data_IF_881949704675
#
_entry.id   IF_881949704675
#
_cell.length_a   1.000
_cell.length_b   1.000
_cell.length_c   1.000
_cell.angle_alpha   90.00
_cell.angle_beta   90.00
_cell.angle_gamma   90.00
#
_symmetry.space_group_name_H-M   'P 1'
#
loop_
_entity.id
_entity.type
_entity.pdbx_description
1 polymer ?
#
# COMPACT_ATOMS: atom_id res chain seq x y z
N UNK A 1 23.94 28.75 -29.90
CA UNK A 1 23.35 27.43 -29.21
C UNK A 1 21.70 28.21 -29.07
N UNK A 2 20.76 28.02 -30.53
CA UNK A 2 19.54 28.41 -30.71
C UNK A 2 18.18 27.36 -29.70
N UNK A 3 17.59 27.71 -29.42
CA UNK A 3 16.25 27.01 -28.92
C UNK A 3 15.40 26.50 -29.72
N UNK A 4 14.76 25.27 -29.87
CA UNK A 4 14.57 24.38 -30.73
C UNK A 4 12.50 24.65 -30.63
N UNK A 5 12.08 25.37 -31.57
CA UNK A 5 10.55 25.27 -31.72
C UNK A 5 9.91 23.83 -32.16
N UNK A 6 9.33 23.66 -30.98
CA UNK A 6 8.46 22.25 -30.94
C UNK A 6 6.81 22.58 -31.81
N UNK A 7 6.13 22.01 -32.57
CA UNK A 7 5.09 22.56 -33.33
C UNK A 7 3.65 22.35 -32.78
N UNK A 8 3.42 23.54 -32.68
CA UNK A 8 1.75 23.73 -31.80
C UNK A 8 1.22 22.42 -33.13
N UNK A 9 0.36 21.71 -32.85
CA UNK A 9 -0.91 20.94 -33.39
C UNK A 9 -1.98 21.27 -33.33
N UNK A 10 -2.26 22.38 -33.66
CA UNK A 10 -3.91 22.48 -34.38
C UNK A 10 -4.95 21.06 -34.57
N UNK A 11 -6.30 21.19 -34.11
CA UNK A 11 -7.53 20.47 -34.95
C UNK A 11 -7.50 19.25 -34.68
N UNK A 12 -8.74 18.81 -33.66
CA UNK A 12 -9.64 17.89 -33.97
C UNK A 12 -10.91 18.26 -34.11
N UNK A 13 -11.91 18.27 -34.80
CA UNK A 13 -13.12 18.81 -34.80
C UNK A 13 -13.93 18.06 -34.00
N UNK A 14 -15.30 19.17 -33.51
CA UNK A 14 -16.44 19.08 -32.62
C UNK A 14 -17.28 18.59 -33.74
N UNK A 15 -17.47 17.18 -33.52
CA UNK A 15 -18.85 16.49 -33.60
C UNK A 15 -19.59 16.52 -33.08
N UNK A 16 -20.94 17.71 -33.27
CA UNK A 16 -22.09 18.16 -31.91
C UNK A 16 -23.59 17.08 -32.52
N UNK A 17 -23.45 16.27 -32.00
CA UNK A 17 -24.56 14.83 -31.84
C UNK A 17 -26.00 16.37 -31.17
N UNK A 18 -27.03 16.31 -31.94
CA UNK A 18 -27.78 17.35 -31.66
C UNK A 18 -28.96 16.41 -31.04
N UNK A 19 -28.72 16.19 -29.58
CA UNK A 19 -29.93 15.67 -28.81
C UNK A 19 -31.22 16.43 -28.69
N UNK A 20 -32.26 15.76 -29.06
CA UNK A 20 -33.53 16.37 -29.03
C UNK A 20 -33.67 16.35 -27.57
N UNK A 21 -34.32 17.48 -26.92
CA UNK A 21 -34.71 17.74 -25.42
C UNK A 21 -36.39 17.59 -25.95
N UNK A 22 -36.75 16.46 -25.78
CA UNK A 22 -38.02 16.71 -24.71
C UNK A 22 -38.31 17.25 -23.73
N UNK A 23 -39.21 19.01 -23.99
CA UNK A 23 -39.23 19.52 -22.74
C UNK A 23 -40.56 18.84 -21.61
N UNK A 24 -39.66 17.87 -20.76
CA UNK A 24 -41.01 17.56 -19.56
C UNK A 24 -40.18 18.75 -18.72
N UNK A 25 -41.23 19.39 -18.19
CA UNK A 25 -41.67 20.38 -16.80
C UNK A 25 -41.46 19.88 -15.88
N UNK A 26 -39.85 19.86 -15.41
CA UNK A 26 -39.47 19.09 -13.76
C UNK A 26 -39.96 20.06 -13.01
N UNK A 27 -41.23 18.97 -12.34
CA UNK A 27 -41.69 19.57 -11.14
C UNK A 27 -40.65 20.59 -10.07
N UNK A 28 -40.89 21.90 -10.14
CA UNK A 28 -39.80 22.39 -9.10
C UNK A 28 -39.56 22.14 -7.62
N UNK A 29 -38.03 21.58 -7.69
CA UNK A 29 -37.93 20.81 -6.65
C UNK A 29 -37.74 21.89 -5.20
N UNK A 30 -38.76 21.08 -4.14
CA UNK A 30 -38.65 22.13 -2.72
C UNK A 30 -37.31 22.28 -2.24
N UNK A 31 -37.17 23.70 -1.97
CA UNK A 31 -35.88 24.30 -1.27
C UNK A 31 -35.23 22.95 -0.11
N UNK A 32 -34.81 21.98 -0.15
CA UNK A 32 -33.76 21.17 0.81
C UNK A 32 -33.87 22.33 1.78
N UNK A 33 -33.73 22.48 3.52
CA UNK A 33 -32.88 23.43 4.08
C UNK A 33 -31.47 23.32 4.27
N UNK A 34 -30.86 24.05 3.64
CA UNK A 34 -29.44 23.61 3.74
C UNK A 34 -28.69 23.75 5.32
N UNK A 35 -29.42 24.09 6.05
CA UNK A 35 -29.48 23.32 7.29
C UNK A 35 -28.78 21.97 7.85
N UNK A 36 -30.15 21.30 6.90
CA UNK A 36 -30.47 19.79 7.10
C UNK A 36 -29.49 18.87 6.05
N UNK A 37 -28.63 19.11 5.18
CA UNK A 37 -27.41 18.99 4.38
C UNK A 37 -26.31 19.15 5.24
N UNK A 38 -25.79 19.85 6.05
CA UNK A 38 -24.72 20.53 6.55
C UNK A 38 -24.68 19.46 7.43
N UNK A 39 -25.90 19.34 8.52
CA UNK A 39 -25.49 18.55 9.97
C UNK A 39 -25.55 16.77 8.93
N UNK A 40 -26.24 16.58 8.01
CA UNK A 40 -26.08 14.97 7.53
C UNK A 40 -24.60 15.06 7.02
N UNK A 41 -24.04 16.10 6.62
CA UNK A 41 -22.36 15.26 6.25
C UNK A 41 -21.47 15.65 7.11
N UNK A 42 -21.70 16.20 8.01
CA UNK A 42 -21.47 16.05 9.26
C UNK A 42 -21.42 14.85 10.37
N UNK A 43 -22.49 14.70 10.17
CA UNK A 43 -22.76 13.05 11.10
C UNK A 43 -22.15 12.17 10.15
N UNK A 44 -22.30 11.72 8.51
CA UNK A 44 -21.71 10.88 8.07
C UNK A 44 -20.35 11.13 8.06
N UNK A 45 -19.17 11.84 8.60
CA UNK A 45 -17.74 12.34 8.07
C UNK A 45 -17.56 11.48 9.69
N UNK A 46 -18.09 12.15 10.44
CA UNK A 46 -17.99 11.27 12.08
C UNK A 46 -18.22 9.68 12.45
N UNK A 47 -19.10 9.33 12.05
CA UNK A 47 -19.95 7.87 11.77
C UNK A 47 -18.24 7.40 11.04
N UNK A 48 -18.14 7.97 9.82
CA UNK A 48 -17.33 7.09 8.75
C UNK A 48 -16.03 7.13 9.82
N UNK A 49 -15.67 8.09 10.40
CA UNK A 49 -13.95 8.25 10.93
C UNK A 49 -14.13 6.51 11.99
N UNK A 50 -15.06 7.01 12.81
CA UNK A 50 -15.18 6.13 14.00
C UNK A 50 -15.51 4.65 13.49
N UNK A 51 -16.13 4.44 12.58
CA UNK A 51 -16.15 3.03 12.14
C UNK A 51 -14.93 2.62 11.15
N UNK A 52 -14.18 3.24 10.93
CA UNK A 52 -12.78 2.90 9.71
C UNK A 52 -11.54 3.28 11.21
N UNK A 53 -11.81 4.04 12.28
CA UNK A 53 -10.74 4.33 13.29
C UNK A 53 -11.32 2.31 14.20
N UNK A 54 -12.32 2.32 14.31
CA UNK A 54 -13.16 0.73 15.08
C UNK A 54 -12.65 -0.35 14.81
N UNK A 55 -13.02 -0.26 13.22
CA UNK A 55 -12.41 -1.64 12.30
C UNK A 55 -11.15 -1.72 12.28
N UNK A 56 -10.33 -0.73 11.97
CA UNK A 56 -8.53 -0.95 12.15
C UNK A 56 -8.25 -1.06 13.16
N UNK A 57 -8.57 -0.88 14.97
CA UNK A 57 -8.52 -1.66 15.15
C UNK A 57 -8.60 -2.63 15.53
N UNK A 58 -9.89 -3.08 15.29
CA UNK A 58 -10.06 -4.54 15.78
C UNK A 58 -9.61 -5.22 14.92
N UNK A 59 -9.36 -5.17 14.11
CA UNK A 59 -8.07 -5.83 12.95
C UNK A 59 -6.52 -6.12 13.72
N UNK A 60 -5.91 -4.14 13.52
CA UNK A 60 -4.65 -5.02 14.41
C UNK A 60 -4.31 -5.60 15.52
N UNK A 61 -5.54 -5.63 16.61
CA UNK A 61 -5.47 -6.24 17.45
C UNK A 61 -5.61 -7.64 17.45
N UNK A 62 -6.51 -8.00 16.29
CA UNK A 62 -6.22 -9.64 16.08
C UNK A 62 -5.32 -10.46 15.28
N UNK A 63 -4.54 -9.03 14.88
CA UNK A 63 -3.35 -9.30 14.47
C UNK A 63 -2.15 -9.53 15.25
N UNK A 64 -2.23 -8.45 16.55
CA UNK A 64 -1.09 -8.91 17.82
C UNK A 64 -1.43 -10.20 18.62
N UNK A 65 -2.96 -10.33 18.67
CA UNK A 65 -3.13 -11.60 19.67
C UNK A 65 -2.50 -13.12 18.40
N UNK A 66 -2.77 -12.99 17.09
CA UNK A 66 -1.72 -13.88 16.74
C UNK A 66 -0.75 -14.18 16.76
N UNK A 67 -0.17 -13.06 16.56
CA UNK A 67 1.50 -12.71 16.38
C UNK A 67 2.52 -13.36 18.03
N UNK A 68 1.70 -12.60 19.31
CA UNK A 68 1.57 -12.92 20.79
C UNK A 68 1.78 -14.52 20.36
N UNK A 69 0.48 -15.51 19.99
CA UNK A 69 0.70 -16.82 19.91
C UNK A 69 1.76 -17.34 19.06
N UNK A 70 1.92 -16.68 18.40
CA UNK A 70 3.25 -16.78 17.12
C UNK A 70 4.71 -17.04 17.86
N UNK A 71 4.59 -16.03 18.51
CA UNK A 71 5.90 -15.70 19.07
C UNK A 71 5.86 -16.59 20.31
N UNK A 72 4.92 -16.80 21.66
CA UNK A 72 5.47 -18.02 22.20
C UNK A 72 4.81 -19.71 21.90
N UNK A 73 4.57 -19.59 20.85
CA UNK A 73 4.80 -20.85 19.73
C UNK A 73 6.09 -21.23 19.31
N UNK A 74 7.18 -20.33 18.59
CA UNK A 74 8.27 -20.28 18.02
C UNK A 74 9.07 -20.80 19.17
N UNK A 75 8.81 -19.52 20.46
CA UNK A 75 9.80 -20.19 21.73
C UNK A 75 9.56 -21.25 22.12
N UNK A 76 8.43 -21.97 22.09
CA UNK A 76 7.72 -23.41 22.91
C UNK A 76 9.04 -24.15 21.86
N UNK A 77 8.76 -23.95 21.09
CA UNK A 77 9.19 -25.15 19.89
C UNK A 77 10.51 -24.28 18.91
N UNK A 78 11.55 -24.28 19.31
CA UNK A 78 13.21 -24.19 18.89
C UNK A 78 13.05 -24.95 17.55
N UNK A 79 13.03 -24.38 16.51
CA UNK A 79 13.45 -25.59 15.47
C UNK A 79 14.94 -24.98 15.38
N UNK A 80 16.12 -26.54 15.42
CA UNK A 80 17.71 -26.30 15.09
C UNK A 80 17.93 -26.53 13.76
N UNK A 81 17.86 -24.83 13.50
CA UNK A 81 18.55 -24.28 12.86
C UNK A 81 20.10 -24.04 12.19
N UNK A 82 20.84 -25.47 11.70
CA UNK A 82 21.96 -25.39 11.61
C UNK A 82 22.81 -24.44 11.27
N UNK A 83 22.49 -22.93 10.66
CA UNK A 83 22.98 -22.10 10.20
C UNK A 83 22.67 -20.73 10.94
N UNK A 84 24.05 -20.22 11.43
CA UNK A 84 23.92 -18.50 12.21
C UNK A 84 23.46 -17.59 11.43
N UNK A 85 23.08 -17.98 10.19
CA UNK A 85 22.28 -17.08 9.01
C UNK A 85 20.62 -17.21 9.34
N UNK A 86 20.44 -18.10 9.59
CA UNK A 86 18.99 -18.35 9.68
C UNK A 86 17.92 -17.80 10.97
N UNK A 87 18.89 -18.10 12.14
CA UNK A 87 19.05 -17.34 13.06
C UNK A 87 18.56 -15.73 13.65
N UNK A 88 19.20 -15.37 12.57
CA UNK A 88 19.02 -13.21 12.62
C UNK A 88 17.85 -13.52 12.12
N UNK A 89 17.72 -14.35 10.55
CA UNK A 89 16.50 -13.68 10.04
C UNK A 89 14.99 -14.55 10.54
N UNK A 90 15.20 -15.46 11.41
CA UNK A 90 13.82 -15.62 12.30
C UNK A 90 13.80 -14.85 12.91
N UNK A 91 14.55 -13.89 14.11
CA UNK A 91 14.59 -12.81 14.70
C UNK A 91 13.99 -11.49 14.35
N UNK A 92 14.24 -11.05 13.00
CA UNK A 92 14.31 -9.87 12.50
C UNK A 92 12.99 -9.84 11.16
N UNK A 93 12.33 -11.13 11.00
CA UNK A 93 11.12 -11.31 10.17
C UNK A 93 10.09 -10.94 10.29
N UNK A 94 9.73 -11.62 11.98
CA UNK A 94 8.42 -11.16 12.57
C UNK A 94 8.07 -9.47 12.70
N UNK A 95 9.14 -9.00 13.56
CA UNK A 95 8.83 -7.29 13.87
C UNK A 95 8.94 -6.75 12.58
N UNK A 96 9.36 -7.09 11.64
CA UNK A 96 9.64 -6.61 10.00
C UNK A 96 7.99 -6.70 9.29
N UNK A 97 7.74 -7.91 9.83
CA UNK A 97 5.82 -8.41 9.23
C UNK A 97 4.82 -7.24 9.65
N UNK A 98 5.11 -7.27 11.19
CA UNK A 98 4.37 -6.58 12.30
C UNK A 98 4.47 -4.97 11.49
N UNK A 99 4.84 -4.38 11.47
CA UNK A 99 5.33 -3.17 11.13
C UNK A 99 4.99 -2.81 9.75
N UNK A 100 4.90 -3.98 8.62
CA UNK A 100 4.76 -3.69 7.26
C UNK A 100 2.96 -3.85 7.37
N UNK A 101 2.58 -4.66 8.23
CA UNK A 101 1.12 -5.02 8.18
C UNK A 101 0.44 -3.25 9.10
N UNK A 102 0.83 -2.91 10.04
CA UNK A 102 0.58 -1.94 10.99
C UNK A 102 0.53 -0.73 9.99
N UNK A 103 1.40 -0.21 9.50
CA UNK A 103 1.96 0.66 8.40
C UNK A 103 0.77 0.86 6.89
N UNK A 104 0.44 -0.73 6.65
CA UNK A 104 -0.65 -0.56 5.82
C UNK A 104 -1.84 -0.46 6.28
N UNK A 105 -2.16 -1.02 7.45
CA UNK A 105 -3.39 -0.41 7.82
C UNK A 105 -4.10 0.90 8.02
N UNK A 106 -2.85 1.89 8.81
CA UNK A 106 -3.19 3.03 8.79
C UNK A 106 -2.84 3.62 7.14
N UNK A 107 -2.12 2.78 6.32
CA UNK A 107 -2.53 3.66 4.94
C UNK A 107 -4.28 3.81 4.41
N UNK A 108 -4.51 2.01 4.40
CA UNK A 108 -6.21 1.83 4.47
C UNK A 108 -7.10 2.79 4.82
N UNK A 109 -6.51 3.12 6.40
CA UNK A 109 -7.81 4.15 7.04
C UNK A 109 -7.36 5.34 6.36
N UNK A 110 -6.47 5.80 6.26
CA UNK A 110 -6.36 7.30 5.33
C UNK A 110 -7.09 7.25 4.21
N UNK A 111 -6.67 5.85 3.50
CA UNK A 111 -7.13 6.07 2.02
C UNK A 111 -8.81 6.13 2.17
N UNK A 112 -9.10 4.97 2.95
CA UNK A 112 -10.51 4.71 2.63
C UNK A 112 -11.36 5.77 3.05
N UNK A 113 -11.05 6.53 4.68
CA UNK A 113 -11.28 7.60 4.90
C UNK A 113 -11.61 9.07 3.67
N UNK A 114 -11.20 9.01 2.69
CA UNK A 114 -10.07 10.57 1.78
C UNK A 114 -10.91 9.70 0.80
N UNK A 115 -11.23 8.64 0.50
CA UNK A 115 -11.78 8.28 -1.05
C UNK A 115 -13.49 8.28 -0.68
N UNK A 116 -14.05 8.10 1.09
CA UNK A 116 -15.34 8.65 1.16
C UNK A 116 -15.47 9.88 1.24
N UNK A 117 -14.77 10.67 1.59
CA UNK A 117 -14.77 12.02 2.01
C UNK A 117 -14.80 12.72 0.47
N UNK A 118 -14.04 11.95 -0.81
CA UNK A 118 -14.47 12.76 -2.03
C UNK A 118 -15.77 12.40 -2.50
N UNK A 119 -16.12 10.83 -2.03
CA UNK A 119 -17.44 10.91 -2.64
C UNK A 119 -18.91 11.41 -2.19
N UNK A 120 -18.77 11.83 -0.59
CA UNK A 120 -19.48 12.56 0.13
C UNK A 120 -19.70 13.93 -0.14
N UNK A 121 -18.34 14.27 -0.58
CA UNK A 121 -18.47 16.57 -0.58
C UNK A 121 -18.32 16.23 -2.11
N UNK A 122 -18.09 15.41 -2.98
CA UNK A 122 -18.10 16.16 -4.19
C UNK A 122 -16.42 17.16 -4.11
N UNK A 123 -15.86 17.05 -3.58
CA UNK A 123 -14.33 17.83 -3.73
C UNK A 123 -13.35 17.61 -3.69
N UNK A 124 -12.91 17.01 -5.02
CA UNK A 124 -12.27 16.02 -5.48
C UNK A 124 -10.98 17.53 -6.20
N UNK A 125 -9.79 17.28 -5.53
CA UNK A 125 -8.85 18.53 -6.60
C UNK A 125 -8.82 18.55 -7.76
N UNK A 126 -8.02 16.81 -7.93
CA UNK A 126 -8.12 16.59 -9.89
C UNK A 126 -8.67 14.97 -9.55
N UNK A 127 -9.06 14.28 -10.85
CA UNK A 127 -9.01 13.03 -11.20
C UNK A 127 -8.54 12.15 -10.80
N UNK A 128 -6.93 12.52 -10.61
CA UNK A 128 -5.74 11.83 -10.69
C UNK A 128 -5.17 11.73 -9.49
N UNK A 129 -5.67 12.46 -8.59
CA UNK A 129 -5.75 12.04 -6.98
C UNK A 129 -6.83 10.98 -6.23
N UNK A 130 -7.51 11.36 -7.47
CA UNK A 130 -8.75 9.86 -6.91
C UNK A 130 -8.18 9.03 -7.00
N UNK A 131 -7.73 8.44 -8.21
CA UNK A 131 -7.10 7.09 -9.04
C UNK A 131 -6.31 7.08 -8.21
N UNK A 132 -5.40 7.93 -7.77
CA UNK A 132 -3.75 7.54 -7.01
C UNK A 132 -4.48 7.29 -5.60
N UNK A 133 -5.03 7.58 -5.13
CA UNK A 133 -5.90 7.17 -3.45
C UNK A 133 -6.77 5.80 -3.58
N UNK A 134 -7.40 5.45 -4.49
CA UNK A 134 -7.93 4.29 -5.10
C UNK A 134 -6.71 3.12 -4.85
N UNK A 135 -5.69 4.02 -6.21
CA UNK A 135 -4.98 2.65 -6.22
C UNK A 135 -3.89 2.34 -4.72
N UNK A 136 -3.42 3.51 -4.11
CA UNK A 136 -3.16 3.03 -2.54
C UNK A 136 -3.77 2.34 -1.67
N UNK A 137 -4.99 2.57 -1.93
CA UNK A 137 -6.28 1.56 -0.95
C UNK A 137 -5.88 0.35 -1.40
N UNK A 138 -6.25 0.32 -2.96
CA UNK A 138 -6.02 -1.15 -3.06
C UNK A 138 -4.51 -2.06 -3.06
N UNK A 139 -3.65 -0.92 -3.00
CA UNK A 139 -2.24 -1.58 -2.28
C UNK A 139 -2.00 -1.57 -1.02
N UNK A 140 -2.40 -1.23 0.17
CA UNK A 140 -2.47 -1.31 1.12
C UNK A 140 -3.26 -2.74 1.70
N UNK A 141 -4.57 -2.53 1.11
CA UNK A 141 -5.58 -3.74 1.12
C UNK A 141 -4.92 -5.11 0.34
N UNK A 142 -3.99 -5.10 -0.59
CA UNK A 142 -3.32 -5.92 -0.86
C UNK A 142 -1.79 -6.70 -0.16
N UNK A 143 -1.37 -5.61 0.92
CA UNK A 143 -0.47 -5.85 1.76
C UNK A 143 -0.91 -6.71 2.56
N UNK A 144 -1.94 -5.94 3.49
CA UNK A 144 -2.85 -6.66 4.77
C UNK A 144 -3.08 -7.90 4.17
N UNK A 145 -4.10 -7.97 3.35
CA UNK A 145 -4.67 -9.51 2.94
C UNK A 145 -3.62 -10.48 2.79
N UNK A 146 -2.36 -10.20 1.80
CA UNK A 146 -1.36 -11.44 1.71
C UNK A 146 -0.15 -11.28 2.52
N UNK A 147 0.33 -10.15 3.38
CA UNK A 147 1.26 -9.81 4.52
C UNK A 147 0.80 -11.03 6.08
N UNK A 148 -0.58 -11.10 5.83
CA UNK A 148 -1.26 -11.66 6.86
C UNK A 148 -1.96 -13.19 6.38
N UNK A 149 -1.77 -13.35 5.28
CA UNK A 149 -1.81 -14.84 4.65
C UNK A 149 -0.31 -15.41 5.10
N UNK A 150 0.51 -14.62 4.40
CA UNK A 150 2.13 -15.31 4.98
C UNK A 150 2.44 -15.26 6.32
N UNK A 151 1.95 -15.05 6.95
CA UNK A 151 2.03 -14.83 8.61
C UNK A 151 1.19 -16.20 8.82
N UNK A 152 0.22 -15.83 8.96
CA UNK A 152 -0.90 -17.29 9.12
C UNK A 152 0.15 -18.49 8.55
N UNK A 153 0.42 -18.54 7.38
CA UNK A 153 1.57 -19.39 6.84
C UNK A 153 2.40 -19.82 7.59
N UNK A 154 3.03 -18.82 8.37
CA UNK A 154 4.10 -19.79 9.05
C UNK A 154 4.00 -19.77 10.30
N UNK A 155 2.96 -19.41 10.95
CA UNK A 155 2.41 -19.95 12.17
C UNK A 155 1.95 -21.45 12.23
N UNK A 156 1.33 -21.72 11.01
CA UNK A 156 0.82 -22.77 10.85
C UNK A 156 1.62 -24.25 10.65
N UNK A 157 1.72 -25.06 11.79
CA UNK A 157 2.50 -26.00 12.41
C UNK A 157 2.81 -27.45 10.66
N UNK A 158 1.61 -27.45 10.12
CA UNK A 158 1.38 -28.57 9.24
C UNK A 158 1.81 -27.51 8.07
N UNK A 159 1.44 -26.47 7.27
CA UNK A 159 1.49 -25.49 6.71
C UNK A 159 3.41 -25.19 6.42
N UNK A 160 4.12 -24.99 7.45
CA UNK A 160 5.92 -24.83 7.17
C UNK A 160 6.24 -25.82 6.78
N UNK A 161 5.73 -27.32 6.53
CA UNK A 161 6.30 -28.19 5.37
C UNK A 161 5.92 -28.07 3.73
N UNK A 162 5.23 -27.36 3.22
CA UNK A 162 5.23 -26.81 2.20
C UNK A 162 5.84 -26.02 1.11
N UNK A 163 6.29 -26.06 0.37
CA UNK A 163 6.83 -25.45 -0.81
C UNK A 163 6.45 -23.90 -1.32
N UNK A 164 5.37 -24.05 -0.85
CA UNK A 164 4.51 -22.29 -0.78
C UNK A 164 5.37 -21.39 0.56
N UNK A 165 6.06 -22.12 1.04
CA UNK A 165 7.20 -20.90 1.89
C UNK A 165 8.64 -20.87 1.29
N UNK A 166 8.36 -20.82 0.04
CA UNK A 166 9.72 -20.98 -1.31
C UNK A 166 10.27 -19.38 -0.87
N UNK A 167 11.41 -18.88 -0.30
CA UNK A 167 12.03 -17.50 -0.48
C UNK A 167 11.93 -16.89 -2.21
N UNK A 168 11.67 -17.67 -3.38
CA UNK A 168 11.19 -17.12 -4.18
C UNK A 168 10.08 -16.52 -4.38
N UNK A 169 8.57 -17.29 -3.91
CA UNK A 169 7.19 -16.67 -3.77
C UNK A 169 7.19 -15.45 -3.08
N UNK A 170 8.24 -15.70 -2.24
CA UNK A 170 8.14 -14.51 -0.97
C UNK A 170 8.76 -12.98 -1.42
N UNK A 171 9.74 -13.35 -2.46
CA UNK A 171 10.89 -12.30 -3.47
C UNK A 171 9.89 -11.99 -4.36
N UNK A 172 8.65 -12.56 -5.59
CA UNK A 172 7.81 -12.35 -6.35
C UNK A 172 6.94 -11.22 -5.58
N UNK A 173 6.58 -11.64 -4.42
CA UNK A 173 5.47 -11.31 -3.51
C UNK A 173 5.69 -9.89 -3.01
N UNK A 174 6.90 -9.66 -2.64
CA UNK A 174 7.86 -8.31 -2.43
C UNK A 174 7.39 -7.33 -3.33
N UNK A 175 8.14 -7.86 -4.57
CA UNK A 175 8.34 -7.05 -5.82
C UNK A 175 7.36 -6.56 -6.62
N UNK A 176 6.02 -7.77 -6.37
CA UNK A 176 4.68 -6.95 -7.36
C UNK A 176 4.09 -6.01 -5.95
N UNK A 177 4.37 -6.24 -4.21
CA UNK A 177 3.62 -5.00 -3.72
C UNK A 177 4.08 -3.59 -3.69
N UNK A 178 5.86 -4.03 -4.27
CA UNK A 178 6.80 -2.37 -4.09
C UNK A 178 6.31 -2.06 -5.49
N UNK A 179 6.33 -3.09 -6.54
CA UNK A 179 5.40 -2.00 -7.99
C UNK A 179 4.05 -1.18 -7.37
N UNK A 180 3.17 -1.47 -7.29
CA UNK A 180 2.16 -0.93 -6.44
C UNK A 180 2.09 0.20 -5.10
N UNK A 181 2.91 -0.11 -4.79
CA UNK A 181 3.50 1.17 -4.03
C UNK A 181 4.23 2.36 -4.40
N UNK A 182 4.74 1.98 -6.26
CA UNK A 182 5.65 3.02 -6.84
C UNK A 182 4.38 3.80 -7.95
N UNK A 183 3.77 2.85 -8.71
CA UNK A 183 2.54 3.14 -9.39
C UNK A 183 1.81 4.51 -8.43
N UNK A 184 1.34 3.79 -7.26
CA UNK A 184 0.33 4.66 -6.35
C UNK A 184 0.57 6.18 -5.89
N UNK A 185 2.28 5.95 -5.87
CA UNK A 185 2.99 6.94 -5.09
C UNK A 185 3.51 8.20 -6.47
N UNK A 186 3.74 7.31 -7.59
CA UNK A 186 3.93 8.18 -8.75
C UNK A 186 2.72 9.09 -9.17
N UNK A 187 1.61 8.16 -8.95
CA UNK A 187 0.36 9.02 -9.51
C UNK A 187 -0.26 10.07 -8.16
N UNK A 188 0.26 9.77 -6.96
CA UNK A 188 -0.13 11.16 -6.27
C UNK A 188 0.67 11.95 -6.42
N UNK A 189 1.80 11.76 -6.99
CA UNK A 189 3.05 12.58 -6.56
C UNK A 189 2.85 13.48 -8.27
N UNK A 190 2.50 13.34 -9.42
CA UNK A 190 1.92 13.72 -10.36
C UNK A 190 0.89 14.50 -10.05
N UNK A 191 -0.11 14.03 -9.57
CA UNK A 191 -1.44 14.68 -8.86
C UNK A 191 -1.40 16.20 -8.32
N UNK A 192 -0.62 15.81 -7.39
CA UNK A 192 -0.06 17.36 -5.77
C UNK A 192 1.75 17.60 -6.37
N UNK A 193 2.24 18.16 -7.36
CA UNK A 193 3.52 18.54 -7.08
C UNK A 193 3.72 19.97 -6.56
N UNK A 194 2.67 20.85 -6.55
CA UNK A 194 3.16 21.90 -5.30
C UNK A 194 3.21 21.27 -3.70
N UNK A 195 2.74 20.09 -3.21
CA UNK A 195 2.76 19.97 -2.12
C UNK A 195 4.47 19.64 -1.74
N UNK A 196 5.16 18.98 -2.68
CA UNK A 196 6.64 18.73 -2.53
C UNK A 196 8.02 20.11 -2.87
N UNK A 197 7.23 21.06 -3.85
CA UNK A 197 8.04 22.04 -4.02
C UNK A 197 8.01 22.81 -3.25
N UNK A 198 7.12 23.41 -3.01
CA UNK A 198 6.39 25.15 -2.14
C UNK A 198 6.31 24.84 -0.69
N UNK A 199 5.76 23.09 -0.55
CA UNK A 199 5.21 23.16 1.01
C UNK A 199 3.86 23.78 1.39
N UNK A 200 3.10 24.17 -0.09
CA UNK A 200 1.45 25.20 0.28
C UNK A 200 0.94 24.23 0.10
N UNK A 201 -0.53 24.33 0.46
CA UNK A 201 -1.33 23.29 0.74
C UNK A 201 -2.31 24.79 0.01
N UNK A 202 -2.42 25.76 -1.08
CA UNK A 202 -3.02 26.18 -1.35
C UNK A 202 -4.62 25.75 -2.57
N UNK A 203 -5.52 25.64 -2.24
CA UNK A 203 -6.28 25.05 -2.63
C UNK A 203 -6.26 23.40 -2.80
N UNK A 204 -5.79 22.54 -1.64
CA UNK A 204 -5.87 21.31 -1.60
C UNK A 204 -7.18 20.74 -0.66
N UNK A 205 -7.88 20.65 -1.12
CA UNK A 205 -8.95 19.86 0.51
C UNK A 205 -8.50 18.99 0.86
N UNK A 206 -7.64 18.41 2.25
CA UNK A 206 -7.52 17.57 2.92
C UNK A 206 -5.80 17.23 2.90
N UNK A 207 -5.39 18.50 3.21
CA UNK A 207 -3.83 18.49 2.40
C UNK A 207 -3.23 17.64 3.26
N UNK A 208 -3.06 17.73 4.75
CA UNK A 208 -2.41 16.85 5.64
C UNK A 208 -2.52 15.19 5.49
N UNK A 209 -3.81 15.08 5.03
CA UNK A 209 -3.86 13.22 5.09
C UNK A 209 -3.32 12.80 3.80
N UNK A 210 -3.57 14.16 2.73
CA UNK A 210 -2.80 13.54 1.85
C UNK A 210 -1.37 13.72 1.78
N UNK A 211 -0.81 14.19 2.49
CA UNK A 211 0.80 13.86 2.93
C UNK A 211 1.15 12.86 3.90
N UNK A 212 0.53 12.70 4.58
CA UNK A 212 0.55 11.61 5.70
C UNK A 212 0.67 10.17 4.67
N UNK A 213 -0.71 9.89 3.77
CA UNK A 213 -0.72 9.20 2.71
C UNK A 213 0.37 9.17 1.98
N UNK A 214 1.09 10.41 1.47
CA UNK A 214 2.09 10.11 0.30
C UNK A 214 3.54 9.35 1.57
N UNK A 215 3.68 10.01 2.75
CA UNK A 215 4.46 10.28 3.43
C UNK A 215 4.81 8.38 4.08
N UNK A 216 3.82 7.34 4.17
CA UNK A 216 3.14 5.77 4.55
C UNK A 216 4.11 5.35 3.26
N UNK A 217 3.39 5.86 2.33
CA UNK A 217 4.11 5.28 0.80
C UNK A 217 5.24 5.19 0.55
N UNK A 218 5.75 6.18 1.03
CA UNK A 218 7.63 6.72 0.95
C UNK A 218 8.11 5.58 2.14
N UNK A 219 7.41 5.68 2.54
CA UNK A 219 7.88 4.75 4.24
C UNK A 219 7.90 3.42 3.92
N UNK A 220 7.23 2.74 3.42
CA UNK A 220 6.62 1.45 3.32
C UNK A 220 8.03 1.25 1.88
N UNK A 221 8.30 2.13 0.56
CA UNK A 221 9.26 1.89 -0.13
C UNK A 221 10.61 1.58 0.43
N UNK A 222 10.97 2.51 1.23
CA UNK A 222 11.98 2.33 2.17
C UNK A 222 12.30 1.02 2.90
N UNK A 223 11.23 0.21 3.04
CA UNK A 223 11.24 -0.69 4.01
C UNK A 223 11.80 -2.01 3.13
N UNK A 224 11.04 -1.99 2.02
CA UNK A 224 11.03 -2.76 0.93
C UNK A 224 13.03 -2.96 0.21
N UNK A 225 13.61 -1.93 -0.04
CA UNK A 225 14.49 -2.18 -0.42
C UNK A 225 15.71 -2.78 0.94
N UNK A 226 15.45 -2.67 2.12
CA UNK A 226 16.44 -3.51 3.06
C UNK A 226 16.15 -4.98 3.08
N UNK A 227 14.73 -5.36 3.03
CA UNK A 227 14.83 -6.79 2.87
C UNK A 227 15.31 -7.30 1.40
N UNK A 228 15.39 -6.78 0.47
CA UNK A 228 16.04 -6.97 -1.41
C UNK A 228 17.08 -7.08 -1.01
N UNK A 229 18.00 -5.90 -0.81
CA UNK A 229 19.25 -6.25 -0.42
C UNK A 229 19.45 -6.43 0.36
N UNK A 230 18.81 -7.27 1.71
CA UNK A 230 19.30 -7.89 2.69
C UNK A 230 19.22 -9.41 2.03
N UNK A 231 17.98 -9.79 1.17
CA UNK A 231 17.81 -11.25 0.39
C UNK A 231 18.96 -11.19 -0.97
N UNK A 232 19.62 -10.03 -1.56
CA UNK A 232 20.93 -10.24 -2.56
C UNK A 232 21.81 -9.97 -1.93
N UNK A 233 21.92 -9.79 -0.64
CA UNK A 233 23.40 -9.61 0.20
C UNK A 233 23.73 -11.10 0.82
N UNK A 234 22.84 -12.05 -0.68
CA UNK A 234 23.73 -13.87 -0.14
C UNK A 234 25.09 -14.12 -0.80
N UNK A 235 25.75 -14.54 0.44
CA UNK A 235 27.14 -14.15 0.13
C UNK A 235 27.64 -15.11 -0.75
N UNK A 236 28.16 -14.77 -2.08
CA UNK A 236 28.82 -15.79 -3.09
C UNK A 236 29.97 -16.60 -2.66
N UNK A 237 30.43 -16.45 -1.51
CA UNK A 237 31.30 -17.11 -1.03
C UNK A 237 31.04 -18.68 -0.50
N UNK A 238 29.61 -18.92 -0.31
CA UNK A 238 29.06 -20.03 0.01
C UNK A 238 29.63 -21.23 -1.48
N UNK A 239 29.61 -20.25 -2.72
CA UNK A 239 29.17 -21.18 -3.61
C UNK A 239 30.43 -21.59 -4.01
N UNK A 240 31.11 -20.40 -3.77
CA UNK A 240 32.81 -21.29 -4.14
C UNK A 240 33.81 -22.31 -3.20
N UNK A 241 32.96 -22.14 -2.18
CA UNK A 241 33.46 -23.55 -0.89
C UNK A 241 32.51 -24.89 -1.58
N UNK A 242 31.32 -24.55 -2.22
CA UNK A 242 31.00 -26.02 -2.85
C UNK A 242 31.77 -26.62 -3.96
N UNK A 243 31.95 -25.77 -5.25
CA UNK A 243 32.88 -25.84 -6.16
C UNK A 243 34.31 -26.09 -5.94
N UNK A 244 34.72 -25.99 -4.55
CA UNK A 244 36.70 -26.06 -4.01
C UNK A 244 36.60 -27.64 -3.72
N UNK A 245 35.48 -28.26 -3.06
CA UNK A 245 34.87 -29.35 -2.31
C UNK A 245 34.97 -30.10 -3.42
N UNK A 246 34.05 -30.29 -4.60
CA UNK A 246 34.42 -31.60 -5.79
C UNK A 246 35.00 -31.07 -6.89
N UNK A 247 36.29 -30.35 -6.60
CA UNK A 247 37.21 -30.76 -7.25
C UNK A 247 39.02 -31.12 -6.51
N UNK A 248 38.08 -31.78 -5.15
CA UNK A 248 39.51 -32.29 -4.33
C UNK A 248 39.09 -33.96 -4.22
N UNK A 249 38.12 -34.77 -5.13
CA UNK A 249 37.86 -35.91 -4.60
C UNK A 249 38.53 -36.70 -5.75
N UNK A 250 38.80 -36.55 -6.98
CA UNK A 250 39.10 -37.08 -8.14
C UNK A 250 40.48 -37.27 -8.41
N UNK A 251 41.77 -37.76 -7.51
CA UNK A 251 42.77 -38.52 -7.19
C UNK A 251 42.47 -39.66 -6.63
N UNK A 252 42.37 -41.25 -7.22
CA UNK A 252 42.89 -42.29 -7.12
C UNK A 252 43.10 -42.97 -8.19
#
# INVERSE_FOLDING_TARGET
MAPAQTPSMSGTHLLATGSTSTGLTRPSSFPIPEALISSRTSYLTSTTTSLTACLTLMIALSYLVALSWAYKYARANPKALNKTSGVRLQRYAPPVYIFLVLSSLIEVAIASWLVLQYRFNHNYANVQTRTGARMLLFSACWTVSTAGTYTLLFLHPTWSKHPVSSIGAQAIWIFVSWLFWIVGSGILNSAVPSLLVKGSCSGVVYCGQIRALFGIAVLERRNGDVDVVGLAVRPRHAVARQLSRAGQGGGT
#
